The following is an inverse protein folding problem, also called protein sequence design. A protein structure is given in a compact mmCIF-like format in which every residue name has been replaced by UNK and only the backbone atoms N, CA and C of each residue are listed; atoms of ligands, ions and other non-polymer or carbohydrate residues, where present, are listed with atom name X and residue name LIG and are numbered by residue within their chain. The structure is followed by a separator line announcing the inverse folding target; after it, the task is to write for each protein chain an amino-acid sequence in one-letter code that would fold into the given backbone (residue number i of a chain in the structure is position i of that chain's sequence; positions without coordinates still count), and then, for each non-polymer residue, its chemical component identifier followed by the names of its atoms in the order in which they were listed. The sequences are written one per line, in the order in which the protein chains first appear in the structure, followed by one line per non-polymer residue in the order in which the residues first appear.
data_IF_456908043038
#
_entry.id   IF_456908043038
#
_cell.length_a   1.000
_cell.length_b   1.000
_cell.length_c   1.000
_cell.angle_alpha   90.00
_cell.angle_beta   90.00
_cell.angle_gamma   90.00
#
_symmetry.space_group_name_H-M   'P 1'
#
loop_
_entity.id
_entity.type
_entity.pdbx_description
1 polymer ?
#
# COMPACT_ATOMS: atom_id res chain seq x y z
N UNK A 1 -45.28 3.61 30.57
CA UNK A 1 -45.06 3.91 29.59
C UNK A 1 -44.01 5.07 29.11
N UNK A 2 -43.82 6.12 29.50
CA UNK A 2 -42.92 7.26 29.38
C UNK A 2 -41.76 7.27 29.46
N UNK A 3 -41.12 6.27 30.63
CA UNK A 3 -39.89 5.86 30.74
C UNK A 3 -39.06 4.70 29.57
N UNK A 4 -40.57 4.04 29.11
CA UNK A 4 -39.76 2.77 28.00
C UNK A 4 -39.61 3.28 26.74
N UNK A 5 -40.37 4.42 26.44
CA UNK A 5 -40.15 5.77 25.52
C UNK A 5 -38.85 6.33 25.11
N UNK A 6 -38.28 6.81 26.40
CA UNK A 6 -36.79 7.53 26.52
C UNK A 6 -35.82 6.67 26.36
N UNK A 7 -36.17 5.54 26.84
CA UNK A 7 -34.64 3.82 27.37
C UNK A 7 -35.07 3.76 25.55
N UNK A 8 -36.28 3.34 24.44
CA UNK A 8 -36.02 3.27 23.35
C UNK A 8 -35.39 4.33 22.44
N UNK A 9 -35.60 5.26 22.95
CA UNK A 9 -34.92 6.53 22.44
C UNK A 9 -33.89 6.80 22.76
N UNK A 10 -33.15 6.72 23.64
CA UNK A 10 -31.42 6.31 23.95
C UNK A 10 -31.27 5.16 23.70
N UNK A 11 -31.38 4.31 22.87
CA UNK A 11 -30.72 3.25 22.05
C UNK A 11 -30.70 3.55 21.08
N UNK A 12 -31.61 4.18 19.85
CA UNK A 12 -31.66 4.37 18.96
C UNK A 12 -30.48 5.49 18.28
N UNK A 13 -30.10 6.30 19.46
CA UNK A 13 -29.26 7.29 19.29
C UNK A 13 -28.14 6.51 19.27
N UNK A 14 -27.66 5.47 20.09
CA UNK A 14 -26.40 4.77 20.17
C UNK A 14 -25.34 3.64 18.81
N UNK A 15 -26.49 3.79 17.91
CA UNK A 15 -26.26 3.28 16.21
C UNK A 15 -25.73 4.60 15.90
N UNK A 16 -24.88 5.23 15.51
CA UNK A 16 -23.68 5.96 14.78
C UNK A 16 -23.15 5.30 14.26
N UNK A 17 -23.50 4.91 13.28
CA UNK A 17 -22.13 4.09 12.37
C UNK A 17 -21.54 4.81 11.59
N UNK A 18 -20.33 4.77 12.43
CA UNK A 18 -19.07 5.46 11.90
C UNK A 18 -19.13 4.85 10.70
N UNK A 19 -19.47 5.58 9.69
CA UNK A 19 -19.05 5.09 7.83
C UNK A 19 -17.54 5.71 7.88
N UNK A 20 -16.34 4.95 7.76
CA UNK A 20 -15.21 5.28 7.55
C UNK A 20 -14.80 5.46 6.31
N UNK A 21 -14.22 6.47 6.08
CA UNK A 21 -14.08 6.63 4.36
C UNK A 21 -12.39 6.21 3.76
N UNK A 22 -12.76 6.03 2.62
CA UNK A 22 -11.25 5.82 1.63
C UNK A 22 -10.13 5.44 1.99
N UNK A 23 -9.73 4.39 2.67
CA UNK A 23 -8.24 3.92 2.57
C UNK A 23 -7.84 4.05 1.66
N UNK A 24 -6.61 3.99 1.35
CA UNK A 24 -5.15 4.29 0.65
C UNK A 24 -5.05 2.27 0.50
N UNK A 25 -5.02 1.85 -0.86
CA UNK A 25 -4.75 0.90 -1.32
C UNK A 25 -4.00 0.22 -0.27
N UNK A 26 -4.08 -1.58 0.29
CA UNK A 26 -3.32 -2.04 0.59
C UNK A 26 -2.30 -3.44 0.17
N UNK A 27 -1.50 -3.88 0.19
CA UNK A 27 -0.46 -5.09 -0.95
C UNK A 27 -0.41 -5.84 0.41
N UNK A 28 -0.15 -7.09 0.14
CA UNK A 28 0.19 -8.43 0.77
C UNK A 28 1.23 -8.55 0.29
N UNK A 29 2.23 -8.34 -1.03
CA UNK A 29 3.76 -7.86 -1.56
C UNK A 29 4.00 -7.35 -1.30
N UNK A 30 3.29 -6.06 -0.29
CA UNK A 30 4.03 -4.78 -0.10
C UNK A 30 5.73 -4.72 0.00
N UNK A 31 6.44 -5.70 0.39
CA UNK A 31 7.77 -5.71 0.29
C UNK A 31 8.70 -5.81 -1.02
N UNK A 32 7.72 -6.00 -2.41
CA UNK A 32 8.21 -5.15 -3.89
C UNK A 32 8.19 -4.33 -3.96
N UNK A 33 6.85 -3.87 -3.53
CA UNK A 33 6.54 -2.44 -3.84
C UNK A 33 6.50 -1.18 -2.44
N UNK A 34 8.26 -1.95 -2.05
CA UNK A 34 8.08 -0.84 -1.25
C UNK A 34 8.27 1.25 -1.60
N UNK A 35 8.38 1.06 -2.48
CA UNK A 35 8.98 2.27 -3.15
C UNK A 35 7.70 3.30 -3.58
N UNK A 36 6.53 2.66 -4.02
CA UNK A 36 4.75 3.34 -3.23
C UNK A 36 4.62 3.94 -1.89
N UNK A 37 4.95 3.17 -0.94
CA UNK A 37 4.88 3.62 0.39
C UNK A 37 5.83 3.73 1.33
N UNK A 38 6.97 4.20 0.57
CA UNK A 38 8.11 4.88 1.40
C UNK A 38 8.82 5.41 0.14
N UNK A 39 9.10 6.53 -0.01
CA UNK A 39 10.45 7.35 -1.02
C UNK A 39 11.60 7.26 -0.57
N UNK A 40 11.74 7.18 0.36
CA UNK A 40 13.11 7.08 1.52
C UNK A 40 13.98 5.52 0.70
N UNK A 41 12.73 4.67 0.03
CA UNK A 41 13.24 3.26 -0.66
C UNK A 41 13.82 3.36 -1.80
N UNK A 42 13.82 4.33 -2.95
CA UNK A 42 14.28 4.43 -3.82
C UNK A 42 15.58 4.73 -3.87
N UNK A 43 16.28 3.75 -5.01
CA UNK A 43 17.87 3.49 -5.16
C UNK A 43 18.30 2.54 -3.99
N UNK A 44 17.64 2.42 -3.17
CA UNK A 44 17.83 1.16 -1.83
C UNK A 44 18.99 0.29 -2.61
N UNK A 45 17.99 -0.63 -3.19
CA UNK A 45 18.47 -1.68 -3.64
C UNK A 45 20.10 -1.26 -4.87
N UNK A 46 20.31 -0.59 -4.93
CA UNK A 46 22.02 -0.47 -5.80
C UNK A 46 21.68 -0.29 -6.99
N UNK A 47 20.55 -1.25 -7.66
CA UNK A 47 20.22 -0.94 -8.79
C UNK A 47 19.10 -0.55 -9.59
N UNK A 48 18.61 -0.53 -10.88
CA UNK A 48 17.61 -0.12 -11.39
C UNK A 48 16.16 -1.31 -11.02
N UNK A 49 15.27 -1.00 -10.86
CA UNK A 49 14.02 -2.07 -10.60
C UNK A 49 13.07 -1.58 -11.39
N UNK A 50 12.08 -2.34 -11.63
CA UNK A 50 10.87 -1.83 -12.30
C UNK A 50 9.72 -3.06 -12.00
N UNK A 51 8.79 -2.53 -10.88
CA UNK A 51 7.61 -3.62 -10.52
C UNK A 51 6.41 -2.98 -11.15
N UNK A 52 5.81 -4.24 -11.25
CA UNK A 52 4.38 -3.98 -11.80
C UNK A 52 3.51 -4.97 -10.86
N UNK A 53 2.34 -4.28 -10.06
CA UNK A 53 1.58 -4.76 -9.41
C UNK A 53 0.23 -5.08 -9.46
N UNK A 54 -0.74 -5.71 -9.77
CA UNK A 54 -1.93 -5.79 -9.94
C UNK A 54 -2.82 -6.64 -9.12
N UNK A 55 -3.80 -6.00 -8.37
CA UNK A 55 -4.26 -6.55 -7.46
C UNK A 55 -6.06 -6.56 -7.32
N UNK A 56 -7.01 -7.39 -6.95
CA UNK A 56 -8.35 -7.39 -7.47
C UNK A 56 -8.49 -8.22 -6.22
N UNK A 57 -9.54 -7.12 -5.41
CA UNK A 57 -9.74 -7.31 -3.89
C UNK A 57 -11.35 -7.70 -4.20
N UNK A 58 -11.75 -8.47 -2.58
CA UNK A 58 -13.14 -8.59 -2.53
C UNK A 58 -13.92 -9.76 -3.91
N UNK A 59 -13.14 -10.51 -4.64
CA UNK A 59 -13.71 -11.07 -5.64
C UNK A 59 -15.09 -11.99 -5.40
N UNK A 60 -16.38 -11.38 -6.40
CA UNK A 60 -17.54 -11.60 -6.55
C UNK A 60 -18.50 -10.76 -5.87
N UNK A 61 -17.59 -9.27 -5.12
CA UNK A 61 -18.73 -8.28 -5.12
C UNK A 61 -18.56 -7.11 -6.03
N UNK A 62 -19.38 -6.87 -7.00
CA UNK A 62 -19.58 -5.55 -7.65
C UNK A 62 -18.92 -4.33 -7.19
N UNK A 63 -18.21 -3.67 -8.18
CA UNK A 63 -17.54 -2.32 -7.49
C UNK A 63 -16.21 -2.92 -6.73
N UNK A 64 -15.90 -3.98 -6.67
CA UNK A 64 -14.95 -4.29 -5.40
C UNK A 64 -13.90 -3.57 -5.86
N UNK A 65 -12.74 -3.21 -4.68
CA UNK A 65 -11.31 -2.50 -5.35
C UNK A 65 -10.74 -2.96 -6.90
N UNK A 66 -9.77 -2.89 -7.46
CA UNK A 66 -9.13 -2.36 -8.03
C UNK A 66 -7.37 -2.08 -8.32
N UNK A 67 -7.06 -2.19 -7.59
CA UNK A 67 -5.44 -1.48 -8.34
C UNK A 67 -4.30 -1.68 -9.25
N UNK A 68 -4.34 -1.32 -9.78
CA UNK A 68 -2.61 -1.47 -10.35
C UNK A 68 -1.55 -0.45 -10.55
N UNK A 69 -0.36 -0.87 -9.86
CA UNK A 69 0.31 0.42 -9.70
C UNK A 69 1.71 -0.32 -10.57
N UNK A 70 2.93 0.82 -10.87
CA UNK A 70 3.94 0.46 -11.33
C UNK A 70 5.08 1.38 -10.87
N UNK A 71 5.82 0.83 -10.50
CA UNK A 71 6.74 1.57 -9.43
C UNK A 71 8.64 1.47 -10.26
N UNK A 72 9.26 2.74 -10.55
CA UNK A 72 10.54 2.61 -11.49
C UNK A 72 11.44 3.02 -9.76
N UNK A 73 12.45 2.74 -9.83
CA UNK A 73 13.66 3.56 -8.76
C UNK A 73 14.58 3.12 -9.31
N UNK A 74 15.74 3.79 -9.30
CA UNK A 74 17.08 3.39 -9.86
C UNK A 74 18.29 4.66 -8.69
N UNK A 75 19.49 4.05 -8.25
CA UNK A 75 20.38 4.68 -7.85
C UNK A 75 20.43 5.63 -9.01
N UNK A 76 21.19 7.09 -8.34
CA UNK A 76 21.84 8.01 -9.10
C UNK A 76 23.35 8.07 -8.31
N UNK A 77 24.03 7.64 -8.95
CA UNK A 77 25.75 7.93 -8.33
C UNK A 77 25.66 7.09 -6.55
N UNK A 78 26.23 7.96 -5.92
CA UNK A 78 26.72 7.16 -4.18
C UNK A 78 25.55 7.13 -3.42
N UNK A 79 24.62 8.15 -3.24
CA UNK A 79 23.94 8.48 -1.73
C UNK A 79 22.61 8.87 -2.70
N UNK A 80 22.39 9.41 -4.22
CA UNK A 80 20.93 9.11 -4.13
C UNK A 80 20.15 8.21 -4.88
N UNK A 81 18.97 8.00 -4.89
CA UNK A 81 18.42 7.75 -5.30
C UNK A 81 17.08 8.10 -5.93
N UNK A 82 16.62 7.93 -7.04
CA UNK A 82 15.59 8.54 -8.12
C UNK A 82 14.20 7.42 -8.08
N UNK A 83 12.69 8.09 -7.40
CA UNK A 83 12.04 7.20 -8.01
C UNK A 83 11.06 7.90 -8.76
N UNK A 84 9.97 6.94 -9.30
CA UNK A 84 8.15 7.47 -10.52
C UNK A 84 7.87 6.25 -9.40
N UNK A 85 6.43 6.87 -9.86
CA UNK A 85 5.18 5.44 -9.33
C UNK A 85 3.78 5.87 -9.99
N UNK A 86 3.49 5.04 -10.24
CA UNK A 86 1.77 5.28 -10.96
C UNK A 86 0.71 4.47 -9.87
N UNK A 87 -0.30 5.04 -9.70
CA UNK A 87 -1.15 3.94 -9.19
C UNK A 87 -2.36 3.93 -9.73
N UNK A 88 -3.19 3.10 -10.10
CA UNK A 88 -4.63 3.55 -10.58
C UNK A 88 -5.09 2.66 -9.45
N UNK A 89 -6.37 3.10 -8.96
CA UNK A 89 -7.02 2.46 -7.83
C UNK A 89 -8.60 2.67 -8.38
N UNK A 90 -10.16 1.90 -8.89
CA UNK A 90 -10.91 2.10 -8.90
C UNK A 90 -11.81 1.26 -7.71
N UNK A 91 -12.21 1.97 -7.13
CA UNK A 91 -13.58 1.93 -5.53
C UNK A 91 -14.61 2.04 -6.34
N UNK A 92 -15.59 1.07 -7.00
CA UNK A 92 -17.19 1.40 -7.48
C UNK A 92 -17.12 2.47 -8.35
N UNK A 93 -17.48 3.91 -8.00
CA UNK A 93 -17.53 5.14 -9.10
C UNK A 93 -16.61 5.71 -9.01
N UNK A 94 -15.94 5.46 -8.25
CA UNK A 94 -14.69 6.48 -8.11
C UNK A 94 -13.41 5.81 -8.31
N UNK A 95 -12.65 6.73 -9.30
CA UNK A 95 -11.34 6.43 -9.61
C UNK A 95 -10.17 7.29 -9.29
N UNK A 96 -9.08 6.88 -8.96
CA UNK A 96 -8.03 7.70 -8.48
C UNK A 96 -6.80 7.53 -9.09
N UNK A 97 -6.03 7.92 -9.93
CA UNK A 97 -4.95 7.82 -10.47
C UNK A 97 -4.29 9.09 -9.38
N UNK A 98 -2.66 7.96 -9.66
CA UNK A 98 -1.58 8.67 -8.69
C UNK A 98 -0.35 9.07 -9.74
N UNK A 99 0.34 10.25 -10.09
CA UNK A 99 1.95 9.63 -10.70
C UNK A 99 2.47 10.89 -9.27
N UNK A 100 3.62 9.92 -9.07
CA UNK A 100 4.72 10.17 -8.05
C UNK A 100 6.06 10.61 -8.86
N UNK A 101 7.12 11.52 -8.16
CA UNK A 101 8.30 10.99 -8.21
C UNK A 101 8.97 11.32 -6.90
N UNK A 102 9.67 10.35 -6.86
CA UNK A 102 10.81 10.29 -5.26
C UNK A 102 12.01 10.20 -5.50
N UNK A 103 12.32 11.35 -4.40
CA UNK A 103 13.55 11.24 -4.51
C UNK A 103 14.27 10.96 -3.28
N UNK A 104 15.84 10.15 -2.93
CA UNK A 104 16.21 10.00 -1.59
C UNK A 104 17.56 10.25 -1.64
N UNK A 105 18.12 10.13 -0.48
CA UNK A 105 19.72 11.05 0.40
C UNK A 105 19.93 9.61 1.10
N UNK A 106 20.74 9.00 0.53
CA UNK A 106 20.91 8.16 1.87
C UNK A 106 22.87 8.29 2.25
N UNK A 107 22.54 8.31 3.68
CA UNK A 107 23.95 7.92 4.22
C UNK A 107 24.64 7.26 4.86
N UNK A 108 25.85 6.42 4.84
CA UNK A 108 26.29 5.56 6.02
C UNK A 108 26.21 5.78 7.29
N UNK A 109 25.86 5.26 7.96
CA UNK A 109 26.14 5.24 9.49
C UNK A 109 26.79 4.30 10.38
N UNK A 110 27.52 3.44 9.63
CA UNK A 110 28.23 1.83 9.81
C UNK A 110 28.89 1.47 8.33
N UNK A 111 29.62 0.96 8.87
CA UNK A 111 29.90 -0.18 7.58
C UNK A 111 29.14 -0.74 6.97
N UNK A 112 27.52 -1.44 7.27
CA UNK A 112 27.01 -2.31 6.97
C UNK A 112 25.55 -1.52 6.40
N UNK A 113 25.49 -0.50 7.67
CA UNK A 113 24.77 0.31 8.18
C UNK A 113 24.05 1.75 6.90
N UNK A 114 23.34 1.83 6.61
CA UNK A 114 22.73 2.39 5.78
C UNK A 114 21.40 3.10 6.31
N UNK A 115 21.21 4.68 6.38
CA UNK A 115 20.16 5.31 6.71
C UNK A 115 19.88 6.21 5.60
N UNK A 116 18.35 5.94 4.88
CA UNK A 116 18.01 6.91 3.48
C UNK A 116 16.51 8.23 4.16
N UNK A 117 16.92 9.45 3.58
CA UNK A 117 15.69 10.33 4.18
C UNK A 117 15.07 10.78 2.65
N UNK A 118 13.65 10.53 2.33
CA UNK A 118 13.37 10.33 1.10
C UNK A 118 11.67 11.68 1.34
N UNK A 119 12.01 12.08 0.10
CA UNK A 119 10.53 13.41 -0.14
C UNK A 119 9.73 12.29 -1.76
N UNK A 120 8.37 12.50 -1.35
CA UNK A 120 7.72 12.30 -2.54
C UNK A 120 6.94 13.59 -2.95
N UNK A 121 6.93 14.12 -4.58
CA UNK A 121 6.08 15.05 -5.03
C UNK A 121 5.20 14.46 -6.03
N UNK A 122 3.61 14.62 -6.51
CA UNK A 122 3.13 14.33 -7.19
C UNK A 122 1.94 14.78 -7.59
N UNK A 123 1.21 14.32 -8.15
CA UNK A 123 -0.53 14.67 -8.76
C UNK A 123 -1.38 13.53 -8.19
N UNK A 124 -2.65 13.92 -7.68
CA UNK A 124 -3.42 12.89 -7.73
C UNK A 124 -4.71 13.03 -8.75
N UNK A 125 -5.54 12.41 -9.61
CA UNK A 125 -6.41 12.65 -10.29
C UNK A 125 -7.55 11.84 -9.61
N UNK A 126 -8.80 12.51 -9.36
CA UNK A 126 -10.09 11.82 -9.27
C UNK A 126 -10.97 12.32 -10.01
N UNK A 127 -11.78 11.05 -10.09
CA UNK A 127 -12.84 10.98 -10.74
C UNK A 127 -14.20 10.25 -10.51
N UNK A 128 -15.45 10.66 -10.17
CA UNK A 128 -16.48 10.10 -9.10
C UNK A 128 -17.17 10.48 -10.42
N UNK A 129 -17.79 8.82 -10.40
CA UNK A 129 -18.83 8.88 -11.87
C UNK A 129 -20.26 9.24 -11.31
N UNK A 130 -21.19 9.40 -12.15
CA UNK A 130 -22.79 9.33 -11.61
C UNK A 130 -23.28 8.18 -11.19
N UNK A 131 -23.83 8.06 -9.89
CA UNK A 131 -25.10 6.45 -9.39
C UNK A 131 -25.98 6.41 -10.15
N UNK A 132 -25.90 5.59 -11.20
CA UNK A 132 -27.04 5.53 -12.09
C UNK A 132 -28.47 5.30 -11.65
N UNK A 133 -28.22 5.18 -10.00
CA UNK A 133 -29.53 4.58 -9.14
C UNK A 133 -30.53 6.01 -8.78
N UNK A 134 -29.52 7.05 -9.05
CA UNK A 134 -30.50 8.60 -8.63
C UNK A 134 -30.44 9.68 -9.64
N UNK A 135 -30.94 9.02 -10.50
CA UNK A 135 -31.02 9.87 -11.71
C UNK A 135 -31.82 11.76 -11.24
N UNK A 136 -32.48 11.74 -10.01
CA UNK A 136 -32.95 13.02 -9.79
C UNK A 136 -32.68 13.37 -8.74
N UNK A 137 -31.35 13.05 -8.10
CA UNK A 137 -30.77 14.00 -6.73
C UNK A 137 -29.53 14.94 -7.50
N UNK A 138 -29.95 15.80 -7.40
CA UNK A 138 -28.94 17.25 -7.57
C UNK A 138 -27.60 17.24 -7.52
N UNK A 139 -27.23 16.17 -6.03
CA UNK A 139 -26.13 15.94 -5.49
C UNK A 139 -25.02 14.79 -6.39
N UNK A 140 -26.14 14.16 -7.53
CA UNK A 140 -25.42 12.99 -8.14
C UNK A 140 -24.46 13.90 -9.35
N UNK A 141 -23.27 14.25 -8.92
CA UNK A 141 -23.18 14.82 -10.41
C UNK A 141 -21.57 14.45 -10.40
N UNK A 142 -20.87 14.29 -11.85
CA UNK A 142 -19.52 13.56 -11.84
C UNK A 142 -18.45 15.20 -11.25
N UNK A 143 -17.77 14.61 -10.22
CA UNK A 143 -16.36 15.05 -9.41
C UNK A 143 -15.16 14.81 -10.34
N UNK A 144 -14.54 15.79 -11.38
CA UNK A 144 -13.20 15.45 -11.50
C UNK A 144 -12.64 16.15 -10.69
N UNK A 145 -11.47 16.07 -9.85
CA UNK A 145 -10.79 16.83 -9.16
C UNK A 145 -8.83 16.47 -9.16
N UNK A 146 -8.48 17.48 -9.26
CA UNK A 146 -6.81 17.20 -9.74
C UNK A 146 -6.18 17.87 -8.27
N UNK A 147 -5.53 16.97 -7.86
CA UNK A 147 -4.92 17.85 -5.99
C UNK A 147 -3.32 17.34 -6.71
N UNK A 148 -2.26 18.28 -6.01
CA UNK A 148 -0.85 17.97 -5.44
C UNK A 148 -0.93 16.93 -4.69
N UNK A 149 0.01 16.58 -4.06
CA UNK A 149 0.50 15.36 -3.24
C UNK A 149 2.00 15.50 -3.15
N UNK A 150 2.34 15.31 -1.50
CA UNK A 150 3.74 15.32 -0.96
C UNK A 150 3.87 14.40 0.09
N UNK A 151 4.82 13.99 0.50
CA UNK A 151 5.19 12.23 1.17
C UNK A 151 6.57 12.77 1.74
N UNK A 152 6.98 12.31 2.77
CA UNK A 152 8.36 12.22 2.93
C UNK A 152 8.60 10.36 4.00
N UNK A 153 10.28 10.14 4.12
CA UNK A 153 10.34 8.87 4.38
C UNK A 153 11.86 8.81 4.90
N UNK A 154 11.85 7.54 5.85
CA UNK A 154 12.90 7.53 6.61
C UNK A 154 13.27 6.26 6.21
N UNK A 155 14.17 5.36 5.97
CA UNK A 155 14.60 4.40 5.40
C UNK A 155 15.81 3.28 6.37
N UNK A 156 16.41 3.12 7.02
CA UNK A 156 17.57 2.51 7.65
C UNK A 156 17.13 0.82 7.07
N UNK A 157 18.72 0.37 6.27
CA UNK A 157 18.67 -1.13 6.02
C UNK A 157 20.40 -1.34 6.05
N UNK A 158 20.48 -2.48 6.40
CA UNK A 158 21.80 -3.58 6.09
C UNK A 158 21.56 -4.55 5.06
N UNK A 159 22.57 -5.14 4.61
CA UNK A 159 22.04 -6.39 4.10
C UNK A 159 21.70 -7.63 4.39
N UNK A 160 21.32 -7.46 5.86
CA UNK A 160 19.96 -8.60 6.09
C UNK A 160 18.84 -7.96 7.04
N UNK A 161 18.54 -6.33 7.49
CA UNK A 161 17.66 -5.42 8.21
C UNK A 161 17.37 -4.64 7.51
N UNK A 162 15.86 -4.40 7.54
CA UNK A 162 15.77 -2.92 7.46
C UNK A 162 14.49 -2.76 8.48
N UNK A 163 14.56 -1.52 8.41
CA UNK A 163 13.00 -0.84 9.13
C UNK A 163 12.74 0.66 8.47
N UNK A 164 11.58 1.03 8.27
CA UNK A 164 11.20 2.11 7.33
C UNK A 164 9.75 2.71 8.01
N UNK A 165 9.82 4.23 8.12
CA UNK A 165 8.98 4.83 8.75
C UNK A 165 8.38 5.97 7.27
N UNK A 166 7.12 6.31 7.29
CA UNK A 166 6.92 7.10 5.71
C UNK A 166 5.19 7.50 5.96
N UNK A 167 4.90 8.77 5.28
CA UNK A 167 3.99 9.35 5.40
C UNK A 167 4.11 9.30 3.84
N UNK A 168 3.22 8.74 2.70
CA UNK A 168 3.58 8.78 1.15
C UNK A 168 2.44 10.58 0.75
N UNK A 169 1.29 10.34 2.36
CA UNK A 169 0.46 11.50 1.20
C UNK A 169 0.73 12.40 2.54
N UNK A 170 0.56 13.70 2.40
CA UNK A 170 0.88 14.81 3.56
C UNK A 170 -0.89 15.81 3.26
N UNK A 171 -1.22 16.03 2.29
CA UNK A 171 -2.00 16.78 1.86
C UNK A 171 -3.80 15.99 2.27
N UNK A 172 -4.40 16.29 3.35
CA UNK A 172 -6.03 16.26 3.06
C UNK A 172 -6.55 16.67 2.40
N UNK A 173 -6.85 16.47 1.34
CA UNK A 173 -7.51 16.77 0.07
C UNK A 173 -9.19 17.18 0.63
N UNK A 174 -9.84 17.81 1.07
CA UNK A 174 -11.02 17.81 1.08
C UNK A 174 -11.68 17.92 -0.05
N UNK A 175 -12.55 16.92 -0.68
CA UNK A 175 -13.20 16.92 -1.44
C UNK A 175 -14.96 17.51 -1.80
N UNK A 176 -15.13 18.17 -1.80
CA UNK A 176 -16.57 18.90 -2.13
C UNK A 176 -16.98 20.06 -1.31
N UNK A 177 -16.67 21.48 -1.94
CA UNK A 177 -17.51 22.44 -1.27
C UNK A 177 -18.84 22.71 -2.85
N UNK A 178 -20.03 22.88 -2.02
CA UNK A 178 -20.77 23.08 -2.81
C UNK A 178 -21.56 24.36 -2.19
N UNK A 179 -21.64 25.87 -3.10
CA UNK A 179 -22.60 26.64 -2.33
C UNK A 179 -24.00 26.24 -2.55
N UNK A 180 -24.49 26.44 -1.17
CA UNK A 180 -25.65 25.82 -1.23
C UNK A 180 -26.39 25.33 0.40
N UNK A 181 -25.12 25.14 1.34
CA UNK A 181 -25.49 25.26 2.99
C UNK A 181 -25.54 23.26 2.94
N UNK A 182 -25.17 22.55 2.32
CA UNK A 182 -24.45 21.21 2.82
C UNK A 182 -23.55 20.71 2.39
N UNK A 183 -22.28 20.75 3.18
CA UNK A 183 -20.79 20.04 3.22
C UNK A 183 -21.08 18.41 2.96
N UNK A 184 -21.23 17.60 2.13
CA UNK A 184 -20.40 16.54 2.11
C UNK A 184 -18.49 16.78 2.16
N UNK A 185 -17.92 16.36 3.04
CA UNK A 185 -16.45 16.59 2.91
C UNK A 185 -15.91 14.93 2.96
N UNK A 186 -15.56 14.45 1.68
CA UNK A 186 -14.62 13.22 1.94
C UNK A 186 -13.75 13.75 1.89
N UNK A 187 -12.67 13.40 3.33
CA UNK A 187 -11.19 13.68 2.94
C UNK A 187 -10.28 12.40 2.85
N UNK A 188 -9.18 12.75 1.68
CA UNK A 188 -8.33 12.16 2.14
C UNK A 188 -7.65 12.08 3.50
N UNK A 189 -7.38 10.60 3.97
CA UNK A 189 -6.33 11.18 5.42
C UNK A 189 -5.04 10.73 5.41
N UNK A 190 -4.50 11.00 6.16
CA UNK A 190 -2.43 10.92 6.47
C UNK A 190 -2.70 9.28 6.86
N UNK A 191 -1.95 8.58 6.04
CA UNK A 191 -1.65 7.47 6.38
C UNK A 191 0.14 7.42 6.64
N UNK A 192 -0.05 6.50 7.96
CA UNK A 192 1.67 6.68 8.39
C UNK A 192 1.79 5.22 8.34
N UNK A 193 2.50 4.99 7.56
CA UNK A 193 3.44 3.13 7.69
C UNK A 193 4.51 3.22 8.18
N UNK A 194 4.90 2.22 9.28
CA UNK A 194 5.90 1.45 9.46
C UNK A 194 5.94 -0.11 9.07
N UNK A 195 7.04 -0.20 8.74
CA UNK A 195 7.51 -1.70 8.04
C UNK A 195 8.96 -2.01 8.59
N UNK A 196 8.99 -2.94 8.52
CA UNK A 196 10.41 -3.49 8.98
C UNK A 196 10.86 -5.15 9.10
N UNK A 197 11.67 -5.35 8.69
CA UNK A 197 11.71 -7.06 8.37
C UNK A 197 13.27 -7.43 8.77
N UNK A 198 14.05 -8.73 8.50
CA UNK A 198 15.53 -9.32 8.57
C UNK A 198 14.91 -10.55 7.94
N UNK A 199 16.27 -10.82 7.46
CA UNK A 199 16.65 -11.89 6.67
C UNK A 199 17.52 -13.23 7.69
N UNK A 200 17.20 -14.24 7.80
CA UNK A 200 17.89 -15.41 8.40
C UNK A 200 18.32 -16.39 6.94
N UNK A 201 19.85 -16.58 7.24
CA UNK A 201 20.28 -17.66 6.59
C UNK A 201 19.88 -18.86 7.36
N UNK A 202 19.27 -19.48 7.01
CA UNK A 202 18.64 -20.71 7.66
C UNK A 202 19.89 -21.76 7.30
N UNK A 203 20.44 -21.95 5.56
CA UNK A 203 20.99 -22.77 5.32
C UNK A 203 21.80 -22.06 4.34
N UNK A 204 22.66 -22.60 3.25
CA UNK A 204 23.35 -22.27 1.76
C UNK A 204 21.91 -21.82 1.12
N UNK A 205 21.08 -22.48 1.18
CA UNK A 205 19.95 -22.84 0.06
C UNK A 205 18.88 -22.13 0.64
N UNK A 206 18.19 -21.84 1.79
CA UNK A 206 17.63 -21.02 2.54
C UNK A 206 17.16 -20.23 3.48
N UNK A 207 16.42 -19.51 2.50
CA UNK A 207 16.47 -18.21 3.78
C UNK A 207 15.00 -17.71 4.12
N UNK A 208 15.34 -17.58 5.68
CA UNK A 208 13.83 -17.04 6.19
C UNK A 208 13.38 -15.28 6.65
N UNK A 209 13.07 -14.54 6.01
CA UNK A 209 12.09 -13.15 6.11
C UNK A 209 11.03 -13.30 6.50
N UNK A 210 11.03 -13.52 8.17
CA UNK A 210 10.27 -12.55 8.72
C UNK A 210 9.78 -11.26 8.29
N UNK A 211 9.08 -10.56 8.23
CA UNK A 211 8.31 -8.88 8.22
C UNK A 211 6.93 -8.85 8.87
N UNK A 212 7.09 -7.04 8.73
CA UNK A 212 5.96 -6.47 9.64
C UNK A 212 5.88 -5.44 8.63
N UNK A 213 3.79 -4.71 8.42
CA UNK A 213 4.29 -3.26 8.13
C UNK A 213 2.71 -3.19 9.10
N UNK A 214 2.83 -1.96 9.63
CA UNK A 214 1.93 -1.17 10.31
C UNK A 214 1.21 -0.16 9.81
N UNK A 215 -0.05 0.43 9.47
CA UNK A 215 -0.73 1.40 9.10
C UNK A 215 -1.08 1.68 10.15
N UNK A 216 -1.65 3.12 10.09
CA UNK A 216 -2.32 4.18 11.04
C UNK A 216 -2.86 4.98 10.04
N UNK A 217 -3.87 5.20 10.24
CA UNK A 217 -4.57 6.92 9.96
C UNK A 217 -5.90 7.17 10.84
N UNK A 218 -5.52 8.78 10.94
CA UNK A 218 -6.77 9.16 11.70
C UNK A 218 -8.70 8.77 11.57
N UNK A 219 -9.20 8.01 12.69
CA UNK A 219 -10.16 7.63 12.50
C UNK A 219 -10.53 6.07 11.72
N UNK A 220 -9.46 5.52 11.60
CA UNK A 220 -9.38 3.84 11.53
C UNK A 220 -8.87 3.15 12.20
N UNK A 221 -8.83 1.59 12.57
CA UNK A 221 -8.32 0.78 13.63
C UNK A 221 -6.93 0.85 12.71
N UNK A 222 -5.93 0.42 14.11
CA UNK A 222 -4.68 0.39 13.41
C UNK A 222 -4.58 -1.08 12.68
N UNK A 223 -4.01 -1.49 11.24
CA UNK A 223 -3.92 -2.03 10.61
C UNK A 223 -2.32 -2.90 10.94
N UNK A 224 -2.26 -4.20 11.09
CA UNK A 224 -1.08 -4.85 11.02
C UNK A 224 -1.31 -5.95 10.51
N UNK A 225 0.21 -5.79 9.46
CA UNK A 225 0.55 -7.11 8.93
C UNK A 225 1.39 -8.21 9.43
N UNK A 226 1.93 -9.04 9.57
CA UNK A 226 2.68 -9.74 10.20
C UNK A 226 2.81 -11.35 8.89
N UNK A 227 4.33 -11.26 8.32
CA UNK A 227 4.58 -12.46 7.32
C UNK A 227 5.78 -13.09 7.78
N UNK A 228 6.00 -13.92 6.55
CA UNK A 228 7.26 -14.64 6.80
C UNK A 228 7.50 -15.15 5.51
N UNK A 229 8.39 -15.35 5.25
CA UNK A 229 8.59 -15.92 3.39
C UNK A 229 10.06 -16.60 3.48
N UNK A 230 9.60 -17.69 3.30
CA UNK A 230 11.25 -18.70 2.66
C UNK A 230 11.28 -19.01 1.52
N UNK A 231 12.67 -18.34 1.40
CA UNK A 231 13.36 -18.04 -0.23
C UNK A 231 14.17 -19.80 -0.24
N UNK A 232 13.95 -20.31 -1.18
CA UNK A 232 14.89 -21.86 -2.03
C UNK A 232 15.79 -21.86 -3.18
N UNK A 233 16.62 -22.03 -2.71
CA UNK A 233 17.65 -22.00 -3.81
C UNK A 233 17.78 -20.57 -4.82
N UNK A 234 17.82 -19.48 -4.11
CA UNK A 234 17.31 -18.29 -4.54
C UNK A 234 16.19 -17.66 -5.68
N UNK A 235 15.37 -18.90 -5.81
CA UNK A 235 14.32 -18.70 -6.74
C UNK A 235 12.92 -19.40 -6.25
N UNK A 236 12.77 -20.14 -5.75
CA UNK A 236 11.53 -20.97 -5.00
C UNK A 236 11.33 -19.30 -4.04
N UNK A 237 10.09 -18.54 -3.89
CA UNK A 237 9.86 -18.16 -2.72
C UNK A 237 7.97 -18.79 -2.31
N UNK A 238 7.93 -18.98 -0.76
CA UNK A 238 6.47 -19.38 -0.81
C UNK A 238 6.57 -18.43 0.84
N UNK A 239 5.54 -17.89 1.09
CA UNK A 239 5.05 -16.74 2.19
C UNK A 239 3.61 -16.93 2.39
N UNK A 240 3.27 -17.08 4.04
CA UNK A 240 2.39 -16.86 4.76
C UNK A 240 2.05 -15.19 5.16
N UNK A 241 1.39 -14.70 5.37
CA UNK A 241 0.63 -13.46 5.86
C UNK A 241 -0.59 -12.87 6.30
N UNK A 242 -0.29 -12.38 7.46
CA UNK A 242 -1.55 -12.74 8.59
C UNK A 242 -1.87 -11.29 9.01
N UNK A 243 -2.95 -10.63 8.29
CA UNK A 243 -3.62 -9.47 8.55
C UNK A 243 -4.52 -9.09 10.12
N UNK A 244 -4.16 -8.99 10.88
CA UNK A 244 -4.92 -8.93 12.06
C UNK A 244 -6.38 -8.61 12.07
N UNK A 245 -7.18 -9.19 12.06
CA UNK A 245 -8.51 -8.91 12.31
C UNK A 245 -8.89 -8.41 10.72
N UNK A 246 -8.59 -9.38 9.66
CA UNK A 246 -8.71 -9.06 8.15
C UNK A 246 -8.54 -10.17 7.57
N UNK A 247 -7.27 -10.59 7.60
CA UNK A 247 -7.19 -11.63 6.47
C UNK A 247 -5.87 -12.53 6.67
N UNK A 248 -5.94 -13.73 6.04
CA UNK A 248 -4.72 -14.61 6.08
C UNK A 248 -4.38 -14.83 4.27
N UNK A 249 -3.03 -15.06 4.22
CA UNK A 249 -2.39 -15.13 2.85
C UNK A 249 -1.78 -15.63 2.95
N UNK A 250 -1.72 -16.55 1.42
CA UNK A 250 -0.25 -17.26 0.48
C UNK A 250 0.04 -16.52 0.11
N UNK A 251 1.39 -16.61 -0.40
CA UNK A 251 2.59 -15.68 -1.35
C UNK A 251 3.03 -17.18 -2.00
N UNK A 252 3.31 -16.96 -2.84
CA UNK A 252 4.43 -17.81 -3.70
C UNK A 252 5.00 -16.63 -4.91
N UNK A 253 6.27 -17.52 -5.20
CA UNK A 253 7.03 -16.59 -5.99
C UNK A 253 8.29 -17.38 -6.98
N UNK A 254 8.44 -17.15 -7.93
CA UNK A 254 9.91 -17.81 -8.94
C UNK A 254 10.48 -16.79 -9.75
N UNK A 255 11.28 -16.77 -9.42
CA UNK A 255 12.86 -16.14 -10.27
C UNK A 255 13.00 -16.87 -11.75
N UNK A 256 12.24 -15.83 -12.52
CA UNK A 256 12.23 -16.88 -13.24
C UNK A 256 14.16 -16.89 -13.96
N UNK A 257 14.48 -15.87 -13.91
CA UNK A 257 16.24 -15.46 -15.23
C UNK A 257 16.25 -14.12 -13.83
N UNK A 258 17.76 -13.83 -14.09
CA UNK A 258 18.87 -13.02 -13.00
C UNK A 258 18.20 -11.82 -13.19
N UNK A 259 17.24 -11.50 -14.13
CA UNK A 259 16.61 -9.99 -13.70
C UNK A 259 14.87 -10.33 -13.43
N UNK A 260 14.58 -11.07 -14.05
CA UNK A 260 12.91 -11.03 -13.20
C UNK A 260 12.02 -12.22 -13.01
N UNK A 261 11.45 -11.73 -11.80
CA UNK A 261 10.79 -12.39 -10.74
C UNK A 261 9.56 -12.51 -11.40
N UNK A 262 8.81 -13.42 -11.13
CA UNK A 262 7.04 -13.35 -10.92
C UNK A 262 6.64 -13.86 -9.39
N UNK A 263 5.20 -13.17 -8.98
CA UNK A 263 4.72 -13.23 -7.73
C UNK A 263 3.34 -13.09 -7.81
N UNK A 264 2.78 -14.38 -7.11
CA UNK A 264 1.23 -14.15 -6.59
C UNK A 264 0.94 -14.36 -5.10
N UNK A 265 0.24 -13.70 -4.59
CA UNK A 265 -0.98 -13.96 -3.61
C UNK A 265 -2.19 -13.56 -3.68
N UNK A 266 -2.83 -14.72 -2.79
CA UNK A 266 -4.27 -15.17 -2.68
C UNK A 266 -4.44 -14.52 -0.89
N UNK A 267 -5.05 -13.53 -0.78
CA UNK A 267 -6.00 -12.93 0.18
C UNK A 267 -7.16 -13.86 0.71
N UNK A 268 -7.20 -14.68 1.96
CA UNK A 268 -9.14 -15.31 2.42
C UNK A 268 -9.01 -14.13 3.27
N UNK A 269 -10.08 -13.73 3.16
CA UNK A 269 -10.78 -12.63 4.47
C UNK A 269 -11.61 -13.75 5.46
N UNK A 270 -10.71 -13.39 6.46
CA UNK A 270 -11.02 -13.77 8.06
C UNK A 270 -11.92 -12.81 8.78
N UNK A 271 -12.58 -11.83 8.58
CA UNK A 271 -13.37 -11.00 9.06
C UNK A 271 -15.02 -11.47 9.02
N UNK A 272 -15.81 -10.89 9.25
CA UNK A 272 -17.33 -11.21 9.03
C UNK A 272 -17.95 -10.92 7.20
N UNK A 273 -16.60 -10.15 6.53
CA UNK A 273 -17.31 -9.88 5.39
C UNK A 273 -16.75 -11.15 4.39
N UNK A 274 -16.19 -12.02 4.79
CA UNK A 274 -15.97 -13.70 4.25
C UNK A 274 -17.04 -13.97 3.42
N UNK A 275 -18.24 -14.09 4.19
CA UNK A 275 -19.22 -14.74 3.87
C UNK A 275 -20.08 -14.19 2.40
N UNK A 276 -19.02 -12.82 1.88
CA UNK A 276 -19.59 -12.19 0.83
C UNK A 276 -18.76 -11.87 -0.57
N UNK A 277 -17.50 -12.50 -0.13
CA UNK A 277 -16.57 -12.36 -1.12
C UNK A 277 -15.53 -13.96 -1.39
N UNK A 278 -14.65 -13.78 -2.56
CA UNK A 278 -14.05 -15.27 -2.47
C UNK A 278 -12.43 -14.75 -2.28
N UNK A 279 -12.51 -13.98 -1.69
CA UNK A 279 -10.75 -13.08 -1.32
C UNK A 279 -10.42 -12.20 -2.47
N UNK A 280 -9.08 -11.71 -2.38
CA UNK A 280 -8.72 -11.31 -3.31
C UNK A 280 -7.68 -12.31 -3.83
N UNK A 281 -6.90 -11.33 -4.71
CA UNK A 281 -5.56 -12.14 -6.22
C UNK A 281 -4.50 -10.53 -6.27
N UNK A 282 -3.46 -11.19 -5.92
CA UNK A 282 -2.54 -10.07 -6.25
C UNK A 282 -1.43 -10.24 -7.12
N UNK A 283 -0.92 -10.29 -8.40
CA UNK A 283 -0.01 -10.53 -8.88
C UNK A 283 0.82 -9.46 -9.35
N UNK A 284 2.40 -9.65 -9.39
CA UNK A 284 3.45 -9.22 -9.03
C UNK A 284 4.76 -9.72 -10.52
N UNK A 285 4.61 -8.44 -11.15
CA UNK A 285 6.28 -8.65 -11.96
C UNK A 285 7.32 -7.52 -11.52
N UNK A 286 8.23 -8.10 -11.44
CA UNK A 286 9.60 -7.52 -10.97
C UNK A 286 10.68 -7.72 -11.69
N UNK A 287 10.70 -6.25 -12.69
CA UNK A 287 12.14 -6.61 -13.34
C UNK A 287 13.47 -5.82 -12.64
N UNK A 288 14.55 -6.54 -12.48
CA UNK A 288 15.79 -5.91 -11.57
C UNK A 288 16.98 -5.92 -12.93
N UNK A 289 17.48 -4.73 -13.18
CA UNK A 289 18.65 -4.49 -13.65
C UNK A 289 19.65 -5.25 -13.85
N UNK A 290 20.17 -6.52 -13.33
CA UNK A 290 21.07 -7.20 -13.01
C UNK A 290 22.60 -6.69 -12.94
N UNK A 291 22.77 -5.20 -12.02
CA UNK A 291 24.46 -5.32 -11.62
C UNK A 291 24.94 -5.47 -10.55
N UNK A 292 25.76 -6.68 -9.85
CA UNK A 292 26.08 -7.74 -9.33
C UNK A 292 26.51 -6.97 -7.45
N UNK A 293 26.27 -5.78 -8.09
CA UNK A 293 26.36 -5.12 -6.21
C UNK A 293 25.02 -4.39 -5.36
N UNK A 294 24.25 -5.68 -5.18
CA UNK A 294 23.08 -5.62 -4.31
C UNK A 294 23.22 -4.98 -3.05
N UNK A 295 23.05 -3.71 -2.34
CA UNK A 295 23.11 -3.19 -1.38
C UNK A 295 21.89 -3.24 -0.38
N UNK A 296 20.86 -3.72 -0.16
CA UNK A 296 19.62 -4.04 0.26
C UNK A 296 19.50 -5.92 0.43
N UNK A 297 19.18 -6.09 1.33
CA UNK A 297 18.83 -7.34 1.84
C UNK A 297 18.02 -8.03 0.15
N UNK A 298 18.36 -8.81 -0.48
CA UNK A 298 18.53 -9.70 -1.87
C UNK A 298 17.08 -10.19 -1.89
N UNK A 299 16.25 -10.36 -0.59
CA UNK A 299 14.94 -11.26 -0.77
C UNK A 299 14.19 -10.27 -1.06
N UNK A 300 14.11 -9.18 -1.32
CA UNK A 300 13.35 -8.13 -2.01
C UNK A 300 13.48 -7.47 -3.15
#
# INVERSE_FOLDING_TARGET
MKKIKIFLGILTFMTVVVVFGQQDPQYTQYTYNMNILNPAYAGSKGIPSIGLLGRTQWVGIEGAPKTVTMSLHSPVGRAVGLGLSVIHDEIGPVKEDNVYADFSYTINTSEEGRLAFGLKAGVTFLDIRELAVIETDPLNVPIHQTSPNFGAGIYYYTDKFYAGLSLPNFLETRHLEKDGGQVSSASEKMHYFFTSGYVFEISNNIKLKPSTMIKATSGAPLSIDISANLLVDDMFEVGLSHRINDSISGLVGFQVNDDFRIGYSYDYTTSSFSDFNSGSHEILLLFEFNNRNLKSPRFF
#
